data_IF_037880023046
#
_entry.id   IF_037880023046
#
_cell.length_a   1.000
_cell.length_b   1.000
_cell.length_c   1.000
_cell.angle_alpha   90.00
_cell.angle_beta   90.00
_cell.angle_gamma   90.00
#
_symmetry.space_group_name_H-M   'P 1'
#
loop_
_entity.id
_entity.type
_entity.pdbx_description
1 polymer ?
#
# COMPACT_ATOMS: atom_id res chain seq x y z
N UNK A 1 24.94 -6.70 -8.69
CA UNK A 1 25.48 -5.20 -8.12
C UNK A 1 25.10 -4.20 -9.78
N UNK A 2 25.42 -4.90 -11.17
CA UNK A 2 25.45 -3.75 -11.72
C UNK A 2 23.71 -3.71 -11.97
N UNK A 3 23.05 -4.74 -12.14
CA UNK A 3 21.57 -4.64 -12.93
C UNK A 3 21.04 -3.55 -11.77
N UNK A 4 20.96 -2.77 -10.74
CA UNK A 4 20.38 -1.76 -10.71
C UNK A 4 21.14 -0.52 -11.15
N UNK A 5 21.57 -0.21 -12.26
CA UNK A 5 22.39 0.68 -13.08
C UNK A 5 21.22 0.45 -14.83
N UNK A 6 20.78 0.22 -14.81
CA UNK A 6 20.68 -0.62 -16.24
C UNK A 6 19.29 0.13 -16.56
N UNK A 7 18.43 1.34 -16.14
CA UNK A 7 17.35 2.26 -16.64
C UNK A 7 17.80 3.81 -16.50
N UNK A 8 18.07 4.47 -17.65
CA UNK A 8 18.13 5.92 -17.46
C UNK A 8 18.54 6.87 -16.69
N UNK A 9 18.53 6.61 -15.34
CA UNK A 9 18.88 7.70 -14.09
C UNK A 9 17.41 7.02 -13.41
N UNK A 10 16.89 6.11 -13.60
CA UNK A 10 16.00 5.67 -12.78
C UNK A 10 16.29 4.01 -12.18
N UNK A 11 17.28 3.74 -11.57
CA UNK A 11 18.27 2.85 -11.25
C UNK A 11 17.27 2.98 -9.83
N UNK A 12 17.24 1.55 -8.80
CA UNK A 12 16.49 1.82 -8.25
C UNK A 12 17.52 2.32 -7.12
N UNK A 13 18.69 2.22 -6.54
CA UNK A 13 19.66 3.27 -5.84
C UNK A 13 19.69 4.95 -6.25
N UNK A 14 18.45 5.24 -7.03
CA UNK A 14 18.41 6.36 -7.16
C UNK A 14 17.20 7.16 -5.84
N UNK A 15 16.91 6.26 -5.76
CA UNK A 15 15.32 6.60 -4.90
C UNK A 15 15.57 5.87 -3.62
N UNK A 16 16.27 4.56 -3.42
CA UNK A 16 16.49 3.83 -2.39
C UNK A 16 17.87 3.77 -1.61
N UNK A 17 19.15 4.34 -2.03
CA UNK A 17 20.22 4.29 -2.08
C UNK A 17 21.01 3.29 -1.93
N UNK A 18 22.03 3.01 -2.20
CA UNK A 18 23.40 1.89 -2.45
C UNK A 18 23.03 1.31 -1.07
N UNK A 19 22.50 1.57 0.46
CA UNK A 19 22.51 0.50 1.39
C UNK A 19 20.69 0.08 1.36
N UNK A 20 20.34 0.46 0.98
CA UNK A 20 18.83 0.27 0.73
C UNK A 20 18.14 1.19 1.90
N UNK A 21 18.34 2.38 2.33
CA UNK A 21 17.83 2.82 3.71
C UNK A 21 16.79 4.01 3.08
N UNK A 22 16.32 4.03 1.64
CA UNK A 22 15.41 4.91 1.53
C UNK A 22 15.98 6.15 0.97
N UNK A 23 17.56 6.53 0.98
CA UNK A 23 18.17 8.12 1.24
C UNK A 23 18.82 8.31 0.07
N UNK A 24 18.52 7.40 -1.02
CA UNK A 24 19.07 8.07 -2.78
C UNK A 24 18.39 9.49 -3.37
N UNK A 25 19.61 10.38 -4.14
CA UNK A 25 19.60 11.60 -4.09
C UNK A 25 17.72 11.81 -4.71
N UNK A 26 17.31 11.12 -5.17
CA UNK A 26 15.52 11.47 -5.62
C UNK A 26 14.72 11.56 -4.56
N UNK A 27 14.87 10.79 -3.55
CA UNK A 27 14.09 10.51 -1.96
C UNK A 27 14.49 12.34 -1.10
N UNK A 28 15.79 12.31 -1.05
CA UNK A 28 16.34 13.30 -0.34
C UNK A 28 16.24 15.16 -1.04
N UNK A 29 15.82 15.15 -2.50
CA UNK A 29 16.12 16.46 -2.86
C UNK A 29 14.86 16.56 -3.69
N UNK A 30 13.73 15.74 -4.12
CA UNK A 30 12.66 15.92 -4.35
C UNK A 30 11.73 16.44 -3.72
N UNK A 31 11.45 17.81 -3.22
CA UNK A 31 10.38 18.59 -2.08
C UNK A 31 9.52 17.88 -2.59
N UNK A 32 8.37 17.72 -3.44
CA UNK A 32 7.44 17.06 -3.70
C UNK A 32 6.98 15.92 -3.25
N UNK A 33 8.07 15.19 -3.20
CA UNK A 33 8.48 13.43 -2.30
C UNK A 33 8.99 13.46 -0.90
N UNK A 34 8.79 14.52 -0.29
CA UNK A 34 9.30 14.31 0.72
C UNK A 34 8.49 13.18 2.20
N UNK A 35 7.52 12.69 1.49
CA UNK A 35 6.55 11.86 1.78
C UNK A 35 6.01 10.99 1.13
N UNK A 36 5.49 10.27 1.07
CA UNK A 36 6.20 9.08 1.35
C UNK A 36 7.75 8.91 0.89
N UNK A 37 8.48 8.86 1.96
CA UNK A 37 9.78 8.64 1.27
C UNK A 37 9.79 6.94 0.56
N UNK A 38 11.06 6.86 -0.17
CA UNK A 38 11.24 5.32 -0.74
C UNK A 38 11.57 4.73 0.34
N UNK A 39 11.09 3.52 0.41
CA UNK A 39 11.00 2.01 1.28
C UNK A 39 12.86 2.46 1.67
N UNK A 40 12.68 2.62 3.13
CA UNK A 40 13.95 1.66 3.77
C UNK A 40 13.96 -0.13 4.14
N UNK A 41 14.76 -0.29 3.25
CA UNK A 41 14.48 -1.92 3.41
C UNK A 41 15.22 -2.62 4.13
N UNK A 42 16.25 -2.37 5.27
CA UNK A 42 17.02 -2.22 6.44
C UNK A 42 16.16 -2.28 7.57
N UNK A 43 14.13 -1.87 7.37
CA UNK A 43 13.50 -1.81 8.41
C UNK A 43 12.55 -3.15 7.96
N UNK A 44 11.63 -3.29 9.38
CA UNK A 44 10.83 -4.59 9.37
C UNK A 44 9.26 -3.95 8.67
N UNK A 45 8.88 -2.56 8.48
CA UNK A 45 7.84 -1.75 8.11
C UNK A 45 7.64 -2.05 6.81
N UNK A 46 6.84 -2.49 6.32
CA UNK A 46 6.34 -2.75 4.96
C UNK A 46 4.82 -2.48 4.54
N UNK A 47 4.60 -1.40 3.53
CA UNK A 47 3.48 -0.72 3.70
C UNK A 47 2.54 -1.91 3.11
N UNK A 48 2.99 -2.72 2.04
CA UNK A 48 2.00 -3.28 0.92
C UNK A 48 2.64 -4.60 0.87
N UNK A 49 1.81 -5.41 1.57
CA UNK A 49 1.54 -6.71 1.67
C UNK A 49 0.64 -7.40 2.25
N UNK A 50 0.38 -9.12 2.49
CA UNK A 50 -0.72 -9.83 2.36
C UNK A 50 -0.06 -10.29 3.68
N UNK A 51 1.05 -10.25 4.52
CA UNK A 51 0.49 -10.58 5.56
C UNK A 51 0.14 -10.04 6.83
N UNK A 52 -0.08 -10.49 7.92
CA UNK A 52 -0.61 -9.28 8.84
C UNK A 52 0.05 -8.38 9.63
N UNK A 53 -0.54 -7.24 9.91
CA UNK A 53 0.15 -5.72 10.57
C UNK A 53 1.10 -6.31 11.37
N UNK A 54 2.50 -5.66 10.67
CA UNK A 54 3.80 -5.77 11.61
C UNK A 54 4.39 -6.98 11.38
N UNK A 55 4.01 -7.85 10.66
CA UNK A 55 4.62 -8.60 9.48
C UNK A 55 5.61 -8.38 8.37
N UNK A 56 6.60 -8.69 7.74
CA UNK A 56 7.64 -8.73 6.64
C UNK A 56 6.58 -8.86 5.48
N UNK A 57 6.57 -8.31 4.56
CA UNK A 57 5.85 -8.96 3.27
C UNK A 57 6.50 -10.73 2.71
N UNK A 58 5.82 -10.85 2.13
CA UNK A 58 5.79 -12.18 1.03
C UNK A 58 6.35 -11.75 0.23
N UNK A 59 7.22 -12.87 -0.55
CA UNK A 59 7.79 -12.61 -1.74
C UNK A 59 7.15 -12.04 -3.07
N UNK A 60 5.91 -12.74 -2.59
CA UNK A 60 4.77 -12.44 -4.12
C UNK A 60 4.34 -10.83 -3.90
N UNK A 61 4.29 -10.49 -2.30
CA UNK A 61 3.88 -8.76 -2.48
C UNK A 61 5.25 -8.13 -2.95
N UNK A 62 6.22 -8.50 -2.77
CA UNK A 62 7.74 -7.82 -2.94
C UNK A 62 7.51 -7.41 -4.91
N UNK A 63 7.18 -8.89 -5.61
CA UNK A 63 7.21 -9.09 -6.77
C UNK A 63 6.07 -8.55 -7.31
N UNK A 64 4.55 -8.33 -6.65
CA UNK A 64 3.58 -7.20 -7.22
C UNK A 64 4.02 -5.49 -6.95
N UNK A 65 4.48 -5.27 -5.69
CA UNK A 65 5.30 -4.31 -5.68
C UNK A 65 6.07 -3.54 -6.99
N UNK A 66 7.15 -4.45 -7.08
CA UNK A 66 8.07 -4.56 -8.59
C UNK A 66 7.63 -4.26 -9.80
N UNK A 67 6.59 -4.93 -9.70
CA UNK A 67 5.66 -5.32 -11.30
C UNK A 67 4.99 -3.78 -11.56
N UNK A 68 4.15 -3.75 -11.03
CA UNK A 68 3.47 -2.77 -10.81
C UNK A 68 3.96 -1.03 -10.73
N UNK A 69 4.32 -0.92 -9.68
CA UNK A 69 5.22 0.13 -9.43
C UNK A 69 4.05 0.59 -8.05
N UNK A 70 4.15 1.63 -7.93
CA UNK A 70 3.14 2.80 -6.38
C UNK A 70 3.01 4.16 -7.67
N UNK A 71 1.53 4.05 -7.80
CA UNK A 71 1.37 5.46 -8.83
C UNK A 71 1.79 6.56 -7.75
N UNK A 72 2.86 6.88 -8.87
CA UNK A 72 3.15 8.93 -8.38
C UNK A 72 4.04 8.45 -8.04
N UNK A 73 4.76 7.50 -7.17
CA UNK A 73 5.87 7.30 -6.46
C UNK A 73 7.24 6.36 -6.96
N UNK A 74 6.60 4.98 -7.43
CA UNK A 74 7.52 4.34 -7.70
C UNK A 74 6.78 3.28 -9.17
N UNK A 75 8.29 4.07 -10.38
CA UNK A 75 7.43 2.88 -11.17
C UNK A 75 7.89 1.94 -11.48
N UNK A 76 6.85 1.23 -12.32
CA UNK A 76 6.53 -0.12 -13.09
C UNK A 76 7.39 -0.62 -13.31
N UNK A 77 8.37 -1.79 -13.26
CA UNK A 77 9.57 -2.46 -13.42
C UNK A 77 8.81 -4.02 -14.44
N UNK A 78 7.58 -3.73 -15.05
CA UNK A 78 6.88 -4.82 -15.56
C UNK A 78 8.08 -5.22 -16.86
N UNK A 79 8.75 -4.70 -17.34
CA UNK A 79 9.62 -4.22 -18.48
C UNK A 79 10.97 -5.43 -18.40
N UNK A 80 10.95 -5.77 -17.08
CA UNK A 80 12.37 -6.27 -16.84
C UNK A 80 11.27 -7.84 -16.57
N UNK A 81 12.48 -8.91 -17.48
CA UNK A 81 12.00 -10.20 -17.61
C UNK A 81 11.68 -10.71 -15.50
N UNK A 82 10.73 -11.50 -15.57
CA UNK A 82 10.03 -12.53 -14.14
C UNK A 82 11.77 -13.26 -13.89
N UNK A 83 12.49 -13.30 -14.28
CA UNK A 83 13.66 -13.65 -13.50
C UNK A 83 14.76 -12.59 -13.09
N UNK A 84 14.94 -11.23 -13.68
CA UNK A 84 15.43 -10.35 -13.58
C UNK A 84 14.58 -8.94 -12.13
N UNK A 85 13.09 -9.56 -12.46
CA UNK A 85 11.94 -9.27 -10.96
C UNK A 85 12.52 -10.19 -9.95
N UNK A 86 12.43 -11.55 -9.73
CA UNK A 86 13.55 -12.21 -8.62
C UNK A 86 14.58 -12.08 -8.19
N UNK A 87 15.75 -11.31 -9.02
CA UNK A 87 16.65 -11.19 -8.58
C UNK A 87 16.87 -9.97 -8.03
N UNK A 88 16.18 -9.13 -7.99
CA UNK A 88 16.03 -7.87 -7.53
C UNK A 88 15.01 -8.09 -6.08
N UNK A 89 14.20 -9.01 -5.62
CA UNK A 89 13.85 -9.21 -4.60
C UNK A 89 14.96 -9.99 -4.10
N UNK A 90 15.13 -10.72 -4.18
CA UNK A 90 16.33 -11.45 -3.75
C UNK A 90 17.35 -10.72 -2.93
N UNK A 91 17.86 -9.63 -3.89
CA UNK A 91 18.73 -8.35 -3.70
C UNK A 91 18.02 -7.35 -2.12
N UNK A 92 17.04 -7.00 -2.36
CA UNK A 92 16.03 -6.02 -1.62
C UNK A 92 16.14 -6.85 -0.13
N UNK A 93 15.47 -8.44 -0.17
CA UNK A 93 15.68 -9.00 1.08
C UNK A 93 17.34 -9.17 1.87
N UNK A 94 18.36 -9.08 1.19
CA UNK A 94 19.56 -9.16 1.53
C UNK A 94 20.12 -7.93 2.52
N UNK A 95 18.99 -6.97 2.60
CA UNK A 95 18.90 -5.68 3.71
C UNK A 95 18.71 -6.25 4.59
N UNK A 96 17.88 -7.16 5.17
CA UNK A 96 17.50 -7.19 6.12
C UNK A 96 17.57 -8.83 6.41
N UNK A 97 18.09 -8.93 7.48
CA UNK A 97 18.22 -10.44 8.34
C UNK A 97 16.95 -11.04 8.50
N UNK A 98 15.90 -10.30 9.02
CA UNK A 98 14.90 -10.63 9.30
C UNK A 98 13.95 -11.70 8.09
N UNK A 99 14.34 -11.58 6.81
CA UNK A 99 13.55 -12.04 5.77
C UNK A 99 14.60 -13.42 5.48
N UNK A 100 15.33 -13.62 6.23
CA UNK A 100 15.96 -15.49 6.83
C UNK A 100 15.40 -16.52 7.15
N UNK A 101 14.28 -15.48 8.65
CA UNK A 101 13.70 -16.05 9.33
C UNK A 101 11.64 -16.33 9.00
N UNK A 102 11.29 -17.29 9.44
CA UNK A 102 9.69 -17.85 8.69
C UNK A 102 9.10 -16.75 8.69
N UNK A 103 8.45 -16.64 7.74
CA UNK A 103 7.45 -14.93 7.52
C UNK A 103 6.23 -15.58 7.38
N UNK A 104 5.22 -14.93 8.38
CA UNK A 104 4.02 -15.46 8.21
C UNK A 104 3.32 -15.58 7.06
N UNK A 105 2.46 -16.58 7.26
CA UNK A 105 1.57 -16.55 5.98
C UNK A 105 0.40 -15.53 5.49
N UNK A 106 0.12 -15.39 4.46
CA UNK A 106 -0.18 -13.89 3.72
C UNK A 106 -2.09 -14.33 4.32
N UNK A 107 -2.62 -13.70 4.22
CA UNK A 107 -4.31 -13.74 5.05
C UNK A 107 -5.17 -13.92 4.14
N UNK A 108 -5.84 -14.93 4.03
CA UNK A 108 -7.14 -15.26 2.89
C UNK A 108 -7.51 -14.06 2.42
N UNK A 109 -7.22 -14.06 1.05
CA UNK A 109 -8.05 -13.04 -0.08
C UNK A 109 -9.34 -13.74 -0.59
N UNK A 110 -10.41 -14.60 0.14
CA UNK A 110 -11.43 -15.10 -0.77
C UNK A 110 -11.74 -14.01 -2.01
N UNK A 111 -12.75 -14.43 -2.09
CA UNK A 111 -13.67 -14.25 -3.81
C UNK A 111 -14.37 -13.49 -2.95
N UNK A 112 -14.84 -12.09 -3.32
CA UNK A 112 -16.22 -11.47 -3.33
C UNK A 112 -17.69 -12.61 -3.31
N UNK A 113 -18.10 -12.86 -2.15
CA UNK A 113 -19.41 -13.61 -1.64
C UNK A 113 -20.53 -13.42 -2.64
N UNK A 114 -20.65 -12.63 -2.98
CA UNK A 114 -21.93 -11.45 -3.72
C UNK A 114 -20.75 -10.00 -4.93
N UNK A 115 -21.91 -9.68 -6.24
CA UNK A 115 -21.98 -9.04 -6.86
C UNK A 115 -22.54 -7.86 -5.96
N UNK A 116 -21.72 -6.47 -6.54
CA UNK A 116 -21.93 -5.12 -5.97
C UNK A 116 -23.48 -4.81 -6.00
N UNK A 117 -24.52 -4.74 -4.94
CA UNK A 117 -25.71 -4.30 -5.37
C UNK A 117 -25.62 -3.01 -4.29
N UNK A 118 -26.82 -2.21 -4.52
CA UNK A 118 -27.29 -0.96 -3.67
C UNK A 118 -27.78 -1.39 -2.48
N UNK A 119 -27.59 -2.16 -1.44
CA UNK A 119 -28.02 -2.42 -0.61
C UNK A 119 -26.21 -2.83 0.24
N UNK A 120 -25.42 -3.27 -0.75
CA UNK A 120 -23.90 -3.84 0.00
C UNK A 120 -23.47 -2.62 0.08
N UNK A 121 -23.52 -1.66 -0.90
CA UNK A 121 -22.65 -0.44 -1.01
C UNK A 121 -23.74 0.70 -0.03
N UNK A 122 -24.74 0.57 0.46
CA UNK A 122 -25.49 1.30 1.38
C UNK A 122 -24.76 0.85 2.65
N UNK A 123 -24.71 -0.61 2.72
CA UNK A 123 -24.51 -1.31 4.44
C UNK A 123 -22.67 -0.93 4.21
N UNK A 124 -22.14 -0.49 2.99
CA UNK A 124 -20.35 -0.12 3.25
C UNK A 124 -20.48 1.22 3.65
N UNK A 125 -21.18 2.21 2.89
CA UNK A 125 -21.44 3.21 3.58
C UNK A 125 -21.37 3.62 4.95
N UNK A 126 -22.65 2.98 5.58
CA UNK A 126 -22.65 2.86 7.26
C UNK A 126 -21.27 2.14 7.80
N UNK A 127 -20.52 1.22 7.37
CA UNK A 127 -19.71 0.88 8.05
C UNK A 127 -18.33 2.03 7.91
N UNK A 128 -17.92 2.47 6.35
CA UNK A 128 -17.15 3.76 6.37
C UNK A 128 -17.34 4.59 7.68
N UNK A 129 -18.48 5.01 8.17
CA UNK A 129 -18.65 5.65 8.90
C UNK A 129 -18.42 5.49 10.32
N UNK A 130 -19.33 4.00 10.78
CA UNK A 130 -18.71 3.41 12.27
C UNK A 130 -17.70 3.39 12.04
N UNK A 131 -16.90 3.03 11.54
CA UNK A 131 -15.09 2.69 11.50
C UNK A 131 -14.49 4.05 11.28
N UNK A 132 -15.32 5.08 11.46
CA UNK A 132 -14.67 6.61 11.38
C UNK A 132 -13.74 6.75 10.25
N UNK A 133 -13.72 5.59 8.94
CA UNK A 133 -12.62 6.04 7.75
C UNK A 133 -12.94 7.59 7.23
N UNK A 134 -13.91 7.75 7.53
CA UNK A 134 -13.91 9.47 6.84
C UNK A 134 -13.22 10.38 7.52
N UNK A 135 -12.95 9.94 8.49
CA UNK A 135 -11.76 11.39 9.34
C UNK A 135 -10.44 11.76 8.27
N UNK A 136 -9.76 10.72 7.27
CA UNK A 136 -8.70 10.49 6.45
C UNK A 136 -9.17 10.78 5.40
N UNK A 137 -9.75 10.06 4.65
CA UNK A 137 -10.25 10.23 3.14
C UNK A 137 -11.15 11.64 2.90
N UNK A 138 -11.89 11.73 4.21
CA UNK A 138 -13.60 12.73 3.46
C UNK A 138 -14.13 11.71 3.24
N UNK A 139 -15.67 12.14 3.60
CA UNK A 139 -16.78 11.75 3.12
C UNK A 139 -17.04 11.49 2.15
N UNK A 140 -17.29 11.92 0.86
CA UNK A 140 -16.70 11.58 -0.29
C UNK A 140 -15.24 10.57 -0.73
N UNK A 141 -14.52 10.47 0.01
CA UNK A 141 -13.39 9.89 -0.69
C UNK A 141 -12.14 10.70 -0.79
N UNK A 142 -12.45 11.89 -1.21
CA UNK A 142 -11.58 12.39 -2.41
C UNK A 142 -10.14 12.99 -0.98
N UNK A 143 -9.57 12.92 -0.07
CA UNK A 143 -8.66 13.13 0.25
C UNK A 143 -8.69 14.22 1.39
N UNK A 144 -9.86 14.66 1.55
CA UNK A 144 -9.87 16.19 2.34
C UNK A 144 -10.67 16.17 3.60
N UNK A 145 -10.20 14.74 4.45
CA UNK A 145 -11.05 14.78 5.60
C UNK A 145 -10.44 15.76 6.85
N UNK A 146 -11.34 15.37 7.93
CA UNK A 146 -10.49 16.51 8.98
C UNK A 146 -9.21 16.18 9.14
N UNK A 147 -8.67 15.62 9.55
CA UNK A 147 -7.14 14.98 9.99
C UNK A 147 -6.24 14.98 9.03
N UNK A 148 -6.73 14.99 7.18
CA UNK A 148 -6.24 15.43 6.22
C UNK A 148 -6.11 17.09 6.41
N UNK A 149 -7.10 17.93 6.12
CA UNK A 149 -7.04 18.95 6.45
C UNK A 149 -6.64 19.67 7.87
N UNK A 150 -6.30 18.80 8.91
CA UNK A 150 -5.69 19.68 9.97
C UNK A 150 -4.20 19.59 9.81
N UNK A 151 -3.17 18.81 8.71
CA UNK A 151 -2.22 18.44 8.67
C UNK A 151 -1.58 17.28 9.67
N UNK A 152 -2.76 16.53 10.54
CA UNK A 152 -2.34 15.38 11.49
C UNK A 152 -1.53 14.28 11.03
N UNK A 153 -1.86 14.23 9.61
CA UNK A 153 -1.58 12.89 9.03
C UNK A 153 0.28 12.32 8.88
N UNK A 154 0.78 11.68 9.34
CA UNK A 154 2.23 11.51 9.76
C UNK A 154 2.34 10.20 9.24
N UNK A 155 3.62 9.75 8.59
CA UNK A 155 4.32 8.68 8.86
C UNK A 155 5.40 7.81 9.70
N UNK A 156 5.66 6.88 9.40
CA UNK A 156 6.39 6.52 10.64
C UNK A 156 7.99 7.13 11.28
N UNK A 157 8.71 8.28 10.12
CA UNK A 157 9.44 8.94 9.98
C UNK A 157 8.86 10.34 10.68
N UNK A 158 7.57 10.46 11.17
CA UNK A 158 7.28 11.82 11.44
C UNK A 158 6.92 12.83 10.48
N UNK A 159 7.36 12.50 8.74
CA UNK A 159 6.63 13.61 7.53
C UNK A 159 4.87 12.99 7.77
N UNK A 160 4.87 14.45 7.02
CA UNK A 160 3.60 14.97 6.67
C UNK A 160 2.72 14.11 5.11
N UNK A 161 1.94 13.43 5.59
CA UNK A 161 1.70 12.55 4.35
C UNK A 161 -0.20 13.08 4.25
N UNK A 162 -0.70 12.66 3.08
CA UNK A 162 -2.18 12.87 2.36
C UNK A 162 -2.71 11.56 2.40
N UNK A 163 -3.90 11.75 3.48
CA UNK A 163 -4.80 10.82 2.57
C UNK A 163 -5.19 10.14 1.05
N UNK A 164 -5.24 9.10 0.65
CA UNK A 164 -4.98 8.54 -0.86
C UNK A 164 -6.44 9.76 -1.14
N UNK A 165 -6.95 9.78 -2.32
CA UNK A 165 -8.51 10.32 -3.09
C UNK A 165 -8.74 8.91 -3.24
N UNK A 166 -9.46 8.71 -3.08
CA UNK A 166 -10.10 6.88 -3.03
C UNK A 166 -11.34 6.91 -4.34
N UNK A 167 -11.82 8.52 -4.56
CA UNK A 167 -12.62 8.30 -5.78
C UNK A 167 -11.75 8.17 -6.86
N UNK A 168 -10.69 8.22 -7.28
CA UNK A 168 -9.39 8.31 -8.20
C UNK A 168 -8.54 6.82 -8.28
N UNK A 169 -9.18 5.99 -8.68
CA UNK A 169 -8.89 4.57 -9.05
C UNK A 169 -7.20 4.61 -9.02
N UNK A 170 -6.50 5.61 -9.88
CA UNK A 170 -5.36 6.09 -10.38
C UNK A 170 -4.35 6.20 -9.31
N UNK A 171 -5.08 6.95 -8.32
CA UNK A 171 -4.17 7.17 -6.97
C UNK A 171 -3.97 5.92 -6.00
N UNK A 172 -4.53 4.69 -6.34
CA UNK A 172 -4.80 3.71 -5.02
C UNK A 172 -3.49 3.27 -5.12
N UNK A 173 -3.04 2.78 -4.46
CA UNK A 173 -1.18 2.91 -4.71
C UNK A 173 -0.68 1.03 -4.27
N UNK A 174 -1.96 0.65 -3.68
CA UNK A 174 -1.63 -0.82 -3.80
C UNK A 174 -2.33 -1.90 -4.75
N UNK A 175 -2.78 -1.22 -5.39
CA UNK A 175 -3.75 -1.70 -6.57
C UNK A 175 -5.06 -1.13 -6.82
N UNK A 176 -6.06 -1.52 -7.16
CA UNK A 176 -7.49 -0.69 -7.60
C UNK A 176 -8.69 -1.66 -8.11
N UNK A 177 -8.36 -3.13 -7.64
CA UNK A 177 -9.26 -4.24 -7.64
C UNK A 177 -9.90 -4.13 -6.65
N UNK A 178 -11.07 -5.32 -6.23
CA UNK A 178 -12.01 -5.53 -5.52
C UNK A 178 -10.94 -6.11 -4.33
N UNK A 179 -10.00 -7.21 -4.49
CA UNK A 179 -9.08 -8.00 -3.91
C UNK A 179 -7.85 -7.12 -3.04
N UNK A 180 -7.39 -6.37 -4.34
CA UNK A 180 -6.78 -4.83 -3.70
C UNK A 180 -7.12 -4.06 -2.49
N UNK A 181 -8.47 -3.84 -2.80
CA UNK A 181 -9.06 -2.97 -1.56
C UNK A 181 -8.93 -3.55 -0.59
N UNK A 182 -9.62 -5.19 -0.37
CA UNK A 182 -9.95 -5.76 0.36
C UNK A 182 -8.83 -6.04 1.50
N UNK A 183 -7.16 -6.46 0.61
CA UNK A 183 -6.19 -6.75 1.10
C UNK A 183 -5.77 -5.36 1.78
N UNK A 184 -6.28 -4.35 1.52
CA UNK A 184 -5.79 -3.14 1.85
C UNK A 184 -6.30 -2.74 3.56
N UNK A 185 -7.70 -2.82 3.15
CA UNK A 185 -8.61 -3.01 4.88
C UNK A 185 -7.75 -3.62 5.46
N UNK A 186 -7.87 -5.29 5.09
CA UNK A 186 -7.58 -6.27 6.14
C UNK A 186 -6.15 -6.13 6.54
N UNK A 187 -5.13 -5.72 6.31
CA UNK A 187 -3.77 -5.74 6.37
C UNK A 187 -3.13 -4.03 6.69
N UNK A 188 -4.12 -3.13 6.61
CA UNK A 188 -3.70 -1.75 7.23
C UNK A 188 -2.24 -1.48 5.94
N UNK A 189 -2.19 -0.36 6.63
CA UNK A 189 -0.55 0.24 5.97
C UNK A 189 0.44 0.69 6.90
N UNK A 190 1.01 -0.09 7.35
CA UNK A 190 2.17 -0.25 8.38
C UNK A 190 3.03 0.98 7.92
N UNK A 191 3.59 1.66 9.24
CA UNK A 191 4.10 2.78 9.11
C UNK A 191 3.18 4.15 8.78
N UNK A 192 1.73 4.25 8.43
CA UNK A 192 0.61 5.30 8.26
C UNK A 192 -0.33 5.31 9.45
N UNK A 193 -1.21 6.27 9.89
CA UNK A 193 -2.29 5.88 10.27
C UNK A 193 -3.52 4.82 9.91
N UNK A 194 -3.17 4.62 8.68
CA UNK A 194 -4.55 3.48 8.34
C UNK A 194 -4.00 1.85 8.94
N UNK A 195 -4.64 2.06 10.05
CA UNK A 195 -4.24 0.83 10.60
C UNK A 195 -5.30 -0.57 10.13
N UNK A 196 -4.79 -2.12 10.41
CA UNK A 196 -5.30 -3.26 9.99
C UNK A 196 -6.72 -3.20 10.45
N UNK A 197 -7.65 -3.97 9.71
CA UNK A 197 -8.91 -3.80 10.26
C UNK A 197 -9.48 -5.10 10.23
N UNK A 198 -8.10 -6.05 9.71
CA UNK A 198 -8.64 -8.09 9.55
C UNK A 198 -9.07 -8.39 11.09
N UNK A 199 -8.48 -7.86 12.29
CA UNK A 199 -9.50 -8.57 13.91
C UNK A 199 -11.24 -7.88 13.82
N UNK A 200 -11.43 -6.67 12.99
CA UNK A 200 -12.98 -6.28 13.05
C UNK A 200 -13.55 -7.45 12.00
N UNK A 201 -13.23 -7.30 11.00
CA UNK A 201 -13.89 -8.22 10.06
C UNK A 201 -13.64 -10.05 9.76
N UNK A 202 -12.91 -10.35 11.07
CA UNK A 202 -12.23 -11.68 11.11
C UNK A 202 -13.51 -12.95 10.88
N UNK A 203 -14.67 -12.48 11.07
CA UNK A 203 -15.88 -13.30 11.40
C UNK A 203 -17.37 -12.08 10.69
N UNK A 204 -16.65 -11.40 10.12
CA UNK A 204 -17.52 -10.68 8.99
C UNK A 204 -16.77 -10.24 7.78
N UNK A 205 -17.17 -11.16 6.85
CA UNK A 205 -16.42 -11.44 5.48
C UNK A 205 -17.16 -10.26 4.79
N UNK A 206 -18.32 -10.69 4.63
CA UNK A 206 -19.70 -9.98 3.69
C UNK A 206 -19.77 -8.38 4.17
N UNK A 207 -19.12 -8.14 5.46
CA UNK A 207 -19.49 -6.80 5.34
C UNK A 207 -17.99 -6.11 5.24
N UNK A 208 -16.84 -6.97 5.13
CA UNK A 208 -15.75 -5.89 4.29
C UNK A 208 -15.81 -5.86 3.08
N UNK A 209 -16.45 -7.23 2.08
CA UNK A 209 -16.86 -6.75 0.73
C UNK A 209 -18.01 -6.04 0.53
N UNK A 210 -18.80 -5.85 1.73
CA UNK A 210 -19.61 -4.36 1.34
C UNK A 210 -19.27 -3.04 1.61
N UNK A 211 -18.13 -2.80 2.50
CA UNK A 211 -17.02 -2.15 2.28
C UNK A 211 -16.51 -1.48 1.19
N UNK A 212 -15.75 -2.89 0.41
CA UNK A 212 -15.14 -2.81 -0.64
C UNK A 212 -15.87 -2.16 -1.74
N UNK A 213 -17.02 -2.90 -1.77
CA UNK A 213 -18.24 -2.01 -3.03
C UNK A 213 -18.71 -0.49 -3.06
N UNK A 214 -18.58 -0.37 -1.39
CA UNK A 214 -18.79 1.42 -1.07
C UNK A 214 -17.79 1.85 -1.34
N UNK A 215 -16.47 1.71 -1.70
CA UNK A 215 -15.16 2.64 -1.68
C UNK A 215 -15.08 2.48 -3.12
N UNK A 216 -15.23 1.51 -3.81
CA UNK A 216 -15.45 1.26 -5.57
C UNK A 216 -16.34 2.31 -5.91
N UNK A 217 -17.52 2.18 -5.42
CA UNK A 217 -18.56 3.17 -6.00
C UNK A 217 -18.30 4.66 -6.23
N UNK A 218 -17.33 5.18 -5.18
CA UNK A 218 -17.16 6.36 -4.67
C UNK A 218 -16.10 6.95 -5.73
N UNK A 219 -15.64 6.21 -6.82
CA UNK A 219 -14.62 6.15 -8.45
C UNK A 219 -15.79 6.42 -9.63
N UNK A 220 -16.91 6.38 -9.44
CA UNK A 220 -18.08 6.03 -10.46
C UNK A 220 -19.19 6.88 -10.10
N UNK A 221 -18.65 8.34 -9.50
CA UNK A 221 -19.54 9.55 -9.37
C UNK A 221 -18.81 10.84 -9.94
#
# INVERSE_FOLDING_TARGET
REKGRLFDGRACVWCHGAEGKGDGPAGRFIRRYSAPRPRDFTRESYKFRSTPSGELPTDQDLFRTITQGIPGYMPSFHSLTEDERWQVIAYVKSFNSAFKEEISPPIPLPFPPHAPSDAAIENGRKLYQQFGCQVCPGENGVGDGPESRAGHLRDAQNLLISATNLADRSALKNGAGPQDLYRSIMTGFDGTPMPSYGGQFAEREQEAWDLVWYLLSLSEK
#
